data_IF_180115901441
#
_entry.id   IF_180115901441
#
_cell.length_a   1.000
_cell.length_b   1.000
_cell.length_c   1.000
_cell.angle_alpha   90.00
_cell.angle_beta   90.00
_cell.angle_gamma   90.00
#
_symmetry.space_group_name_H-M   'P 1'
#
loop_
_entity.id
_entity.type
_entity.pdbx_description
1 polymer ?
#
# COMPACT_ATOMS: atom_id res chain seq x y z
N UNK A 1 15.07 16.90 17.05
CA UNK A 1 14.14 17.38 16.68
C UNK A 1 13.18 17.45 17.73
N UNK A 2 12.48 18.53 17.61
CA UNK A 2 11.12 18.30 18.64
C UNK A 2 10.26 17.26 18.37
N UNK A 3 9.29 16.47 18.92
CA UNK A 3 8.47 15.54 18.32
C UNK A 3 7.63 15.91 17.50
N UNK A 4 6.98 17.26 17.19
CA UNK A 4 6.23 17.99 15.95
C UNK A 4 7.10 18.09 15.07
N UNK A 5 7.92 18.24 14.92
CA UNK A 5 9.35 18.14 13.60
C UNK A 5 9.23 17.15 12.87
N UNK A 6 9.41 16.24 14.44
CA UNK A 6 9.42 14.24 13.38
C UNK A 6 7.94 14.01 12.70
N UNK A 7 7.45 14.53 13.21
CA UNK A 7 5.49 13.77 12.93
C UNK A 7 5.54 15.08 11.64
N UNK A 8 5.69 16.05 11.29
CA UNK A 8 5.63 16.81 10.07
C UNK A 8 6.90 16.09 8.87
N UNK A 9 8.41 15.82 9.37
CA UNK A 9 8.84 15.30 8.53
C UNK A 9 8.60 13.50 7.59
N UNK A 10 8.03 13.00 8.98
CA UNK A 10 8.04 11.34 8.81
C UNK A 10 6.49 11.32 7.86
N UNK A 11 5.34 12.40 7.78
CA UNK A 11 4.21 12.47 7.42
C UNK A 11 4.65 13.22 6.00
N UNK A 12 5.49 14.40 5.51
CA UNK A 12 5.99 14.69 4.49
C UNK A 12 6.68 13.19 3.27
N UNK A 13 7.58 12.62 4.11
CA UNK A 13 8.23 11.90 3.62
C UNK A 13 7.17 10.47 3.12
N UNK A 14 6.87 10.03 3.57
CA UNK A 14 5.25 8.99 3.63
C UNK A 14 4.04 9.46 2.62
N UNK A 15 4.24 11.04 2.80
CA UNK A 15 2.94 11.28 1.68
C UNK A 15 3.56 11.35 0.00
N UNK A 16 4.83 11.62 -0.21
CA UNK A 16 5.68 12.13 -1.18
C UNK A 16 5.88 10.33 -1.66
N UNK A 17 6.20 9.77 -0.95
CA UNK A 17 6.73 8.10 -1.61
C UNK A 17 5.21 7.41 -2.09
N UNK A 18 4.07 7.17 -1.36
CA UNK A 18 2.58 7.25 -1.33
C UNK A 18 2.23 7.85 -3.13
N UNK A 19 2.89 9.15 -3.03
CA UNK A 19 1.80 10.01 -4.18
C UNK A 19 3.03 9.59 -5.50
N UNK A 20 4.14 8.87 -5.11
CA UNK A 20 5.22 8.94 -6.43
C UNK A 20 4.76 7.60 -6.45
N UNK A 21 4.76 6.78 -5.44
CA UNK A 21 4.08 5.23 -5.96
C UNK A 21 2.39 5.52 -7.23
N UNK A 22 1.83 6.01 -6.56
CA UNK A 22 0.41 6.10 -7.04
C UNK A 22 0.46 6.67 -8.55
N UNK A 23 1.71 7.29 -8.79
CA UNK A 23 1.42 8.13 -9.84
C UNK A 23 1.88 7.24 -11.45
N UNK A 24 3.00 5.78 -10.94
CA UNK A 24 3.55 4.96 -11.68
C UNK A 24 2.50 4.37 -11.98
N UNK A 25 1.21 4.02 -10.79
CA UNK A 25 0.31 2.70 -11.54
C UNK A 25 -0.40 2.91 -12.17
N UNK A 26 -0.68 2.16 -13.20
CA UNK A 26 -1.87 2.76 -14.54
C UNK A 26 -2.72 3.02 -13.48
N UNK A 27 -4.24 3.71 -14.70
CA UNK A 27 -4.94 4.67 -13.70
C UNK A 27 -6.10 3.67 -13.14
N UNK A 28 -6.53 2.38 -14.35
CA UNK A 28 -7.06 1.59 -12.98
C UNK A 28 -6.74 1.22 -11.72
N UNK A 29 -5.42 0.52 -11.98
CA UNK A 29 -4.84 0.00 -11.01
C UNK A 29 -4.61 0.87 -10.04
N UNK A 30 -4.18 2.38 -9.92
CA UNK A 30 -4.49 3.57 -9.19
C UNK A 30 -6.37 3.35 -8.35
N UNK A 31 -6.91 3.54 -9.32
CA UNK A 31 -8.43 3.56 -8.51
C UNK A 31 -8.61 2.27 -7.84
N UNK A 32 -8.24 1.10 -8.29
CA UNK A 32 -8.39 -0.11 -7.35
C UNK A 32 -7.68 -0.29 -6.10
N UNK A 33 -6.35 0.58 -5.82
CA UNK A 33 -6.10 0.71 -4.59
C UNK A 33 -6.51 1.63 -3.62
N UNK A 34 -6.82 3.20 -3.93
CA UNK A 34 -7.68 4.38 -3.77
C UNK A 34 -9.40 3.95 -3.25
N UNK A 35 -9.53 3.25 -4.10
CA UNK A 35 -10.94 2.72 -3.36
C UNK A 35 -10.77 1.39 -2.41
N UNK A 36 -10.38 0.72 -2.00
CA UNK A 36 -9.96 -0.37 -1.12
C UNK A 36 -8.82 0.65 -0.03
N UNK A 37 -8.62 1.40 0.06
CA UNK A 37 -7.93 2.61 0.62
C UNK A 37 -9.03 3.47 1.50
N UNK A 38 -9.95 3.60 0.77
CA UNK A 38 -10.95 5.16 1.40
C UNK A 38 -12.23 4.08 1.59
N UNK A 39 -12.77 2.99 0.84
CA UNK A 39 -14.19 2.61 1.51
C UNK A 39 -13.79 1.88 2.73
N UNK A 40 -15.57 2.06 3.40
CA UNK A 40 -15.53 1.16 4.56
C UNK A 40 -16.88 0.51 4.50
N UNK A 41 -16.76 -0.55 5.84
CA UNK A 41 -17.90 -2.01 5.60
C UNK A 41 -19.36 -1.06 5.93
N UNK A 42 -19.54 0.14 6.66
CA UNK A 42 -20.87 0.69 6.80
C UNK A 42 -21.30 1.15 5.43
N UNK A 43 -20.38 1.46 4.09
CA UNK A 43 -20.44 2.05 2.87
C UNK A 43 -20.67 3.14 2.69
N UNK A 44 -20.06 3.79 1.63
CA UNK A 44 -20.50 5.24 0.67
C UNK A 44 -20.38 5.14 0.07
N UNK A 45 -21.12 6.60 -0.45
CA UNK A 45 -22.00 7.22 -1.52
C UNK A 45 -20.95 7.04 -2.84
N UNK A 46 -21.01 6.57 -3.87
CA UNK A 46 -20.01 6.49 -4.94
C UNK A 46 -19.70 8.00 -4.94
N UNK A 47 -20.50 9.28 -5.26
CA UNK A 47 -19.97 10.77 -5.30
C UNK A 47 -18.77 10.81 -4.03
N UNK A 48 -19.40 10.74 -3.01
CA UNK A 48 -18.31 11.04 -1.66
C UNK A 48 -16.90 10.02 -1.98
N UNK A 49 -16.81 8.93 -2.27
CA UNK A 49 -15.79 7.73 -2.83
C UNK A 49 -15.11 8.39 -4.18
N UNK A 50 -15.33 9.28 -4.87
CA UNK A 50 -14.98 9.86 -6.05
C UNK A 50 -14.07 11.06 -5.50
N UNK A 51 -15.05 11.75 -4.85
CA UNK A 51 -14.32 12.97 -3.98
C UNK A 51 -13.39 13.12 -3.01
N UNK A 52 -13.55 11.70 -2.15
CA UNK A 52 -12.09 11.18 -1.47
C UNK A 52 -11.03 10.99 -2.14
N UNK A 53 -11.55 9.52 -3.24
CA UNK A 53 -10.61 9.06 -3.83
C UNK A 53 -9.39 10.77 -4.64
N UNK A 54 -10.31 11.45 -5.27
CA UNK A 54 -9.71 13.08 -5.98
C UNK A 54 -8.83 13.82 -4.58
N UNK A 55 -8.82 13.34 -3.56
CA UNK A 55 -8.24 14.49 -2.33
C UNK A 55 -6.86 13.62 -2.54
N UNK A 56 -6.21 12.42 -2.44
CA UNK A 56 -5.22 12.05 -3.25
C UNK A 56 -4.34 12.71 -4.00
N UNK A 57 -4.97 13.65 -5.26
CA UNK A 57 -4.47 14.08 -6.29
C UNK A 57 -4.89 13.67 -7.40
N UNK A 58 -5.60 12.84 -7.49
CA UNK A 58 -6.02 11.82 -8.68
C UNK A 58 -7.25 11.75 -9.14
N UNK A 59 -7.86 11.64 -10.40
CA UNK A 59 -9.41 11.36 -10.54
C UNK A 59 -9.26 10.13 -10.95
N UNK A 60 -10.37 9.68 -10.93
CA UNK A 60 -10.88 8.24 -11.51
C UNK A 60 -12.26 7.87 -12.12
N UNK A 61 -11.79 8.47 -13.43
CA UNK A 61 -12.77 7.96 -14.77
C UNK A 61 -13.61 7.17 -15.22
N UNK A 62 -13.15 6.14 -14.39
CA UNK A 62 -13.37 4.90 -14.94
C UNK A 62 -13.89 4.44 -13.44
N UNK A 63 -14.30 4.83 -12.24
CA UNK A 63 -14.40 4.12 -11.07
C UNK A 63 -15.81 3.45 -11.12
N UNK A 64 -16.89 3.37 -11.80
CA UNK A 64 -17.43 2.23 -11.88
C UNK A 64 -17.14 0.91 -12.42
N UNK A 65 -16.51 1.38 -13.61
CA UNK A 65 -16.24 0.32 -14.18
C UNK A 65 -15.55 -1.01 -12.80
N UNK A 66 -14.47 -0.17 -12.04
CA UNK A 66 -13.47 -0.65 -11.20
C UNK A 66 -14.00 -1.16 -10.26
N UNK A 67 -15.44 -0.54 -9.73
CA UNK A 67 -16.19 -1.04 -8.44
C UNK A 67 -17.05 -2.63 -9.11
N UNK A 68 -17.67 -2.42 -10.51
CA UNK A 68 -18.46 -3.30 -11.16
C UNK A 68 -17.29 -4.42 -10.94
N UNK A 69 -15.93 -4.72 -11.67
CA UNK A 69 -15.22 -5.44 -11.81
C UNK A 69 -15.00 -6.10 -9.73
N UNK A 70 -14.91 -5.06 -9.08
CA UNK A 70 -14.91 -5.45 -7.49
C UNK A 70 -15.68 -6.34 -6.76
N UNK A 71 -16.93 -5.60 -7.85
CA UNK A 71 -18.24 -6.63 -7.39
C UNK A 71 -18.25 -7.85 -7.80
N UNK A 72 -18.36 -8.33 -9.32
CA UNK A 72 -18.02 -9.28 -9.46
C UNK A 72 -17.21 -10.57 -9.19
N UNK A 73 -15.59 -10.00 -8.14
CA UNK A 73 -15.23 -10.83 -7.30
C UNK A 73 -15.35 -11.16 -6.08
N UNK A 74 -16.70 -10.43 -5.87
CA UNK A 74 -17.47 -9.99 -4.38
C UNK A 74 -16.36 -9.53 -3.13
N UNK A 75 -15.61 -8.21 -3.91
CA UNK A 75 -14.77 -7.92 -2.78
C UNK A 75 -15.70 -6.94 -2.06
N UNK A 76 -16.27 -5.93 -3.07
CA UNK A 76 -17.42 -4.81 -2.81
C UNK A 76 -19.07 -4.87 -3.42
N UNK A 77 -19.87 -4.62 -2.34
CA UNK A 77 -21.58 -4.73 -2.98
C UNK A 77 -21.85 -3.19 -3.24
N UNK A 78 -22.75 -2.97 -4.05
CA UNK A 78 -23.13 -1.67 -4.60
C UNK A 78 -24.58 -2.60 -4.87
N UNK A 79 -25.19 -1.09 -3.86
CA UNK A 79 -27.09 -1.26 -4.33
C UNK A 79 -27.07 0.33 -3.62
N UNK A 80 -28.17 0.74 -5.38
CA UNK A 80 -28.65 2.06 -5.02
C UNK A 80 -27.98 3.12 -5.42
N UNK A 81 -26.56 2.96 -5.77
CA UNK A 81 -25.51 3.92 -5.44
C UNK A 81 -24.53 4.13 -4.23
N UNK A 82 -24.74 3.41 -3.37
CA UNK A 82 -24.00 3.15 -1.81
C UNK A 82 -23.59 1.97 -2.74
N UNK A 83 -21.98 1.78 -2.15
CA UNK A 83 -20.61 0.55 -2.23
C UNK A 83 -20.55 0.53 -1.17
N UNK A 84 -20.08 -1.17 -0.11
CA UNK A 84 -19.71 -1.50 0.87
C UNK A 84 -18.68 -2.40 0.41
N UNK A 85 -17.55 -2.51 1.59
CA UNK A 85 -16.52 -4.01 1.38
C UNK A 85 -17.64 -4.80 1.61
N UNK A 86 -17.30 -5.80 1.13
CA UNK A 86 -18.14 -7.69 1.50
C UNK A 86 -16.76 -7.39 2.60
N UNK A 87 -16.97 -8.79 3.46
CA UNK A 87 -15.59 -9.49 4.40
C UNK A 87 -14.86 -9.66 3.90
N UNK A 88 -14.49 -10.40 2.75
CA UNK A 88 -13.41 -10.91 1.67
C UNK A 88 -12.62 -9.43 1.39
N UNK A 89 -13.56 -8.29 1.12
CA UNK A 89 -12.71 -6.65 0.91
C UNK A 89 -12.68 -6.03 1.98
N UNK A 90 -13.33 -6.30 3.26
CA UNK A 90 -12.60 -5.58 4.48
C UNK A 90 -11.45 -6.16 5.09
N UNK A 91 -11.03 -7.55 4.81
CA UNK A 91 -9.57 -7.78 5.05
C UNK A 91 -9.11 -7.96 4.58
N UNK A 92 -9.38 -7.50 2.66
CA UNK A 92 -8.57 -6.93 2.36
C UNK A 92 -7.53 -5.37 2.60
N UNK A 93 -8.68 -4.79 2.50
CA UNK A 93 -8.32 -3.30 3.33
C UNK A 93 -7.76 -3.08 4.48
N UNK A 94 -8.38 -4.55 5.38
CA UNK A 94 -7.43 -3.74 7.02
C UNK A 94 -5.87 -4.43 6.56
N UNK A 95 -5.86 -5.43 6.02
CA UNK A 95 -4.73 -5.57 5.50
C UNK A 95 -3.39 -4.63 4.69
N UNK A 96 -4.12 -3.61 3.84
CA UNK A 96 -3.19 -3.00 3.36
C UNK A 96 -3.15 -1.75 4.34
N UNK A 97 -4.10 -1.27 5.08
CA UNK A 97 -4.78 -0.63 5.99
C UNK A 97 -3.39 -0.67 7.04
N UNK A 98 -2.83 -2.26 7.58
CA UNK A 98 -1.97 -3.02 8.18
C UNK A 98 -0.21 -2.58 7.89
N UNK A 99 -0.36 -2.72 5.98
CA UNK A 99 0.40 -2.43 5.88
C UNK A 99 1.38 -0.84 6.03
N UNK A 100 0.21 -0.01 5.36
CA UNK A 100 0.77 1.39 5.52
C UNK A 100 1.18 1.86 7.04
N UNK A 101 0.40 1.28 7.80
CA UNK A 101 0.80 1.58 9.37
C UNK A 101 1.92 1.10 10.09
N UNK A 102 2.72 -0.11 8.85
CA UNK A 102 3.88 -0.63 9.90
C UNK A 102 5.09 0.22 8.91
N UNK A 103 4.36 0.55 7.51
CA UNK A 103 5.78 1.82 6.98
C UNK A 103 5.73 2.67 7.40
N UNK A 104 4.42 3.36 8.30
CA UNK A 104 4.61 4.26 9.16
C UNK A 104 5.22 4.65 10.09
N UNK A 105 5.26 2.97 10.78
CA UNK A 105 5.65 2.95 12.19
C UNK A 105 7.34 2.59 11.77
N UNK A 106 8.45 1.85 10.54
CA UNK A 106 9.40 2.31 10.46
C UNK A 106 9.79 3.47 10.00
N UNK A 107 9.11 4.28 9.27
CA UNK A 107 9.76 5.68 9.63
C UNK A 107 10.11 6.28 10.47
N UNK A 108 8.76 6.53 11.64
CA UNK A 108 8.92 7.12 13.11
C UNK A 108 10.47 6.15 13.97
N UNK A 109 10.61 4.81 13.28
CA UNK A 109 11.80 4.43 13.98
C UNK A 109 12.59 4.62 13.58
N UNK A 110 13.01 5.06 12.41
CA UNK A 110 14.57 5.38 11.71
C UNK A 110 14.70 6.66 11.96
N UNK A 111 13.51 8.05 12.06
CA UNK A 111 13.87 9.16 12.32
C UNK A 111 14.12 9.40 14.06
N UNK A 112 13.45 8.66 14.85
CA UNK A 112 13.75 8.95 16.61
C UNK A 112 15.21 8.03 16.76
N UNK A 113 15.92 7.13 15.75
CA UNK A 113 16.86 6.77 15.66
C UNK A 113 16.87 5.07 16.66
N UNK A 114 15.81 5.07 16.79
CA UNK A 114 15.53 3.43 17.42
C UNK A 114 15.37 2.03 16.27
N UNK A 115 14.88 2.63 15.14
CA UNK A 115 15.32 1.38 14.29
C UNK A 115 16.17 0.56 14.65
N UNK A 116 15.88 -0.93 15.26
CA UNK A 116 16.69 -2.26 14.57
C UNK A 116 16.38 -2.83 13.61
N UNK A 117 17.22 -3.85 13.56
CA UNK A 117 17.25 -4.60 11.61
C UNK A 117 16.07 -5.50 11.33
N UNK A 118 15.62 -5.84 12.51
CA UNK A 118 14.35 -7.15 12.47
C UNK A 118 12.72 -5.94 11.67
N UNK A 119 12.96 -4.42 11.88
CA UNK A 119 12.02 -3.81 11.69
C UNK A 119 12.30 -3.42 9.91
N UNK A 120 13.40 -3.27 9.38
CA UNK A 120 13.86 -3.59 8.14
C UNK A 120 13.53 -4.45 7.56
N UNK A 121 13.54 -5.65 8.08
CA UNK A 121 13.71 -7.13 7.43
C UNK A 121 12.36 -7.10 7.28
N UNK A 122 11.27 -6.75 8.16
CA UNK A 122 10.12 -7.36 8.16
C UNK A 122 9.16 -6.03 7.15
N UNK A 123 9.99 -5.09 6.72
CA UNK A 123 9.61 -4.25 5.38
C UNK A 123 9.94 -4.61 3.96
N UNK A 124 10.72 -6.05 4.52
CA UNK A 124 11.38 -6.49 2.99
C UNK A 124 10.46 -7.20 2.36
N UNK A 125 10.39 -8.05 3.71
CA UNK A 125 9.63 -9.67 3.88
C UNK A 125 8.51 -9.23 3.57
N UNK A 126 7.90 -8.14 3.96
CA UNK A 126 6.41 -7.82 3.40
C UNK A 126 5.93 -7.97 1.96
N UNK A 127 7.39 -6.95 1.32
CA UNK A 127 6.95 -7.14 -0.23
C UNK A 127 7.48 -8.31 -0.80
N UNK A 128 8.25 -8.88 -0.70
CA UNK A 128 8.47 -10.49 -1.01
C UNK A 128 7.25 -11.40 -0.76
N UNK A 129 6.30 -11.39 0.37
CA UNK A 129 5.19 -12.07 0.92
C UNK A 129 4.19 -11.76 -0.19
N UNK A 130 3.93 -10.25 -0.32
CA UNK A 130 2.93 -9.63 -1.34
C UNK A 130 3.37 -10.36 -2.40
N UNK A 131 4.76 -10.71 -3.48
CA UNK A 131 4.83 -11.81 -4.45
C UNK A 131 4.41 -12.70 -4.48
N UNK A 132 4.29 -13.68 -3.13
CA UNK A 132 3.98 -14.88 -3.48
C UNK A 132 2.72 -15.14 -3.28
N UNK A 133 1.48 -14.09 -2.61
CA UNK A 133 0.71 -13.90 -2.49
C UNK A 133 -0.58 -13.77 -4.47
N UNK A 134 0.60 -13.29 -4.66
CA UNK A 134 0.32 -12.74 -6.51
C UNK A 134 0.73 -13.93 -7.16
N UNK A 135 1.75 -14.92 -7.14
CA UNK A 135 1.78 -16.05 -7.39
C UNK A 135 0.81 -17.27 -7.39
N UNK A 136 0.03 -17.04 -5.78
CA UNK A 136 -0.87 -18.39 -5.43
C UNK A 136 -2.00 -17.80 -6.08
N UNK A 137 -2.41 -16.40 -6.12
CA UNK A 137 -3.31 -15.84 -6.78
C UNK A 137 -3.31 -16.05 -8.45
N UNK A 138 -2.50 -16.17 -8.60
CA UNK A 138 -2.35 -16.04 -9.96
C UNK A 138 -2.84 -17.47 -10.94
N UNK A 139 -2.34 -18.45 -9.80
CA UNK A 139 -2.16 -19.94 -10.01
C UNK A 139 -3.72 -20.54 -9.82
N UNK A 140 -4.38 -20.27 -8.41
CA UNK A 140 -5.53 -20.63 -7.97
C UNK A 140 -6.93 -19.40 -8.64
N UNK A 141 -6.57 -18.42 -8.74
CA UNK A 141 -7.39 -17.79 -9.37
C UNK A 141 -6.88 -16.38 -10.24
N UNK A 142 -6.62 -16.60 -11.94
CA UNK A 142 -6.00 -15.80 -12.82
C UNK A 142 -6.84 -14.43 -12.82
N UNK A 143 -8.47 -14.93 -12.68
CA UNK A 143 -9.15 -13.80 -12.81
C UNK A 143 -8.95 -12.76 -11.97
N UNK A 144 -8.57 -12.83 -10.75
CA UNK A 144 -8.46 -12.03 -9.84
C UNK A 144 -6.58 -11.30 -9.85
N UNK A 145 -6.36 -11.48 -11.15
CA UNK A 145 -4.78 -11.10 -11.44
C UNK A 145 -4.50 -9.60 -11.30
N UNK A 146 -5.58 -8.57 -11.86
CA UNK A 146 -6.06 -7.62 -12.01
C UNK A 146 -5.46 -6.86 -10.77
N UNK A 147 -6.55 -7.12 -9.85
CA UNK A 147 -6.63 -6.86 -8.55
C UNK A 147 -5.37 -6.84 -7.55
N UNK A 148 -5.09 -7.99 -7.51
CA UNK A 148 -3.92 -8.46 -6.79
C UNK A 148 -2.51 -7.59 -7.74
N UNK A 149 -2.15 -7.63 -8.75
CA UNK A 149 -1.08 -7.23 -8.89
C UNK A 149 -0.75 -5.75 -9.02
N UNK A 150 -2.19 -5.02 -8.78
CA UNK A 150 -2.45 -3.38 -8.93
C UNK A 150 -1.90 -3.43 -6.80
N UNK A 151 -2.31 -4.28 -6.62
CA UNK A 151 -1.80 -4.23 -5.06
C UNK A 151 -0.50 -4.76 -4.37
N UNK A 152 0.33 -5.95 -5.37
CA UNK A 152 1.51 -5.63 -5.14
C UNK A 152 2.57 -5.09 -5.63
N UNK A 153 1.80 -4.08 -6.82
CA UNK A 153 2.93 -3.33 -7.45
C UNK A 153 3.38 -2.03 -6.87
N UNK A 154 1.90 -1.56 -6.07
CA UNK A 154 1.40 -0.63 -4.74
C UNK A 154 2.67 -0.89 -3.73
N UNK A 155 2.42 -2.19 -2.79
CA UNK A 155 3.14 -2.80 -2.17
C UNK A 155 4.14 -2.31 -1.79
N UNK A 156 5.06 -3.24 -3.05
CA UNK A 156 6.39 -3.28 -3.54
C UNK A 156 6.89 -1.67 -3.83
N UNK A 157 6.12 -0.98 -4.41
CA UNK A 157 6.18 0.30 -5.25
C UNK A 157 6.92 0.78 -3.60
N UNK A 158 5.77 1.03 -3.00
CA UNK A 158 6.12 1.97 -1.28
C UNK A 158 6.92 1.53 -0.32
N UNK A 159 7.15 0.20 -0.60
CA UNK A 159 8.33 -0.24 0.55
C UNK A 159 9.73 0.00 -0.04
N UNK A 160 9.80 -0.10 -1.26
CA UNK A 160 10.92 0.49 -2.33
C UNK A 160 11.35 2.21 -2.01
N UNK A 161 10.17 3.05 -2.14
CA UNK A 161 10.23 4.24 -2.53
C UNK A 161 10.11 5.05 -0.66
N UNK A 162 9.48 4.28 0.37
CA UNK A 162 10.34 4.63 1.63
C UNK A 162 11.46 4.51 2.03
N UNK A 163 12.39 2.97 1.92
CA UNK A 163 13.06 2.48 2.37
C UNK A 163 14.19 3.12 1.27
N UNK A 164 14.12 3.27 0.16
CA UNK A 164 14.71 4.61 -0.27
C UNK A 164 15.20 6.03 0.30
N UNK A 165 14.29 6.19 1.00
CA UNK A 165 14.26 7.90 1.31
C UNK A 165 14.97 7.65 2.99
N UNK A 166 14.57 6.71 3.65
CA UNK A 166 15.25 5.81 4.87
C UNK A 166 16.46 5.76 4.71
N UNK A 167 16.93 5.17 3.92
CA UNK A 167 18.27 4.76 3.59
C UNK A 167 19.23 5.70 3.60
N UNK A 168 18.78 7.38 3.26
CA UNK A 168 19.87 8.58 2.98
C UNK A 168 20.20 9.06 4.45
N UNK A 169 19.28 8.73 5.48
CA UNK A 169 19.25 9.00 6.57
C UNK A 169 19.42 8.19 7.94
N UNK A 170 19.72 7.03 7.76
CA UNK A 170 20.10 5.63 8.32
C UNK A 170 20.80 4.90 8.18
N UNK A 171 21.95 4.53 8.52
CA UNK A 171 22.89 4.02 7.63
C UNK A 171 22.64 2.16 7.94
N UNK A 172 22.07 2.01 9.59
CA UNK A 172 21.74 0.64 9.42
C UNK A 172 20.37 0.64 8.45
N UNK A 173 19.49 1.30 7.86
CA UNK A 173 18.43 0.83 6.93
C UNK A 173 18.99 0.66 5.53
N UNK A 174 19.96 1.14 5.14
CA UNK A 174 21.58 0.85 3.59
C UNK A 174 22.03 -0.42 3.91
N UNK A 175 22.46 -0.21 4.71
CA UNK A 175 23.48 -1.70 5.52
C UNK A 175 22.79 -2.54 5.24
N UNK A 176 21.19 -2.73 5.84
CA UNK A 176 20.19 -4.20 5.89
C UNK A 176 19.56 -4.41 4.28
N UNK A 177 19.56 -3.08 3.60
CA UNK A 177 19.11 -3.50 2.61
C UNK A 177 19.77 -4.46 1.31
N UNK A 178 21.31 -3.89 1.97
CA UNK A 178 22.54 -4.41 0.90
C UNK A 178 22.13 -6.00 1.27
N UNK A 179 22.65 -5.97 2.77
CA UNK A 179 22.61 -7.68 3.24
C UNK A 179 21.70 -8.65 2.51
N UNK A 180 20.64 -8.19 2.72
CA UNK A 180 19.21 -8.68 2.13
C UNK A 180 19.74 -8.63 0.52
N UNK A 181 20.08 -7.80 0.07
CA UNK A 181 19.95 -8.19 -1.72
C UNK A 181 21.07 -8.95 -2.02
N UNK A 182 22.39 -9.02 -1.70
CA UNK A 182 23.90 -9.91 -1.54
C UNK A 182 23.31 -11.40 -1.09
N UNK A 183 22.87 -11.58 -0.34
CA UNK A 183 22.78 -12.26 0.51
C UNK A 183 23.59 -12.86 1.67
N UNK A 184 23.01 -13.31 2.47
CA UNK A 184 23.87 -13.18 3.70
C UNK A 184 25.03 -14.68 3.36
N UNK A 185 26.04 -13.72 3.50
CA UNK A 185 27.70 -14.68 2.60
C UNK A 185 27.54 -15.86 3.69
N UNK A 186 27.21 -17.20 3.14
CA UNK A 186 27.40 -18.41 4.18
C UNK A 186 29.27 -18.43 4.10
N UNK A 187 29.27 -18.52 5.45
CA UNK A 187 30.60 -18.61 5.72
C UNK A 187 30.55 -20.13 6.21
#
# INVERSE_FOLDING_TARGET
MSRQDIDVHVEDMLMKADRQVLKILSPRARCIVLALRVMESTGIDIIDLEARIESFGFRCTKLDEVLYMLSYHGIVECTGGVCRLTDAGAELSAALGEFLANMRRLAYSVVEGSVDEDDVLSSLVTAFASTLGLIESYVEEPSLMPLYLSLHVYITGLSTAVLAQLARVSATVLDTVKRFTEGYGTE
#
